data_IF_042242952454
#
_entry.id   IF_042242952454
#
_cell.length_a   1.000
_cell.length_b   1.000
_cell.length_c   1.000
_cell.angle_alpha   90.00
_cell.angle_beta   90.00
_cell.angle_gamma   90.00
#
_symmetry.space_group_name_H-M   'P 1'
#
loop_
_entity.id
_entity.type
_entity.pdbx_description
1 polymer ?
#
# COMPACT_ATOMS: atom_id res chain seq x y z
N UNK A 1 6.90 18.14 5.83
CA UNK A 1 5.94 16.65 6.15
C UNK A 1 4.73 17.32 5.62
N UNK A 2 4.18 15.97 4.85
CA UNK A 2 2.62 16.23 4.56
C UNK A 2 2.22 15.56 4.85
N UNK A 3 0.78 16.10 5.58
CA UNK A 3 -0.25 15.28 6.28
C UNK A 3 -1.22 14.38 4.92
N UNK A 4 -1.62 13.09 4.94
CA UNK A 4 -2.75 12.59 4.03
C UNK A 4 -3.19 11.53 5.18
N UNK A 5 -4.54 11.88 4.89
CA UNK A 5 -6.04 11.26 5.07
C UNK A 5 -6.21 9.89 4.45
N UNK A 6 -6.23 8.54 4.85
CA UNK A 6 -6.85 7.47 3.78
C UNK A 6 -7.62 6.67 4.89
N UNK A 7 -8.57 6.46 3.67
CA UNK A 7 -9.84 5.73 4.77
C UNK A 7 -8.98 4.36 4.43
N UNK A 8 -9.26 3.56 5.24
CA UNK A 8 -8.69 2.35 4.79
C UNK A 8 -9.81 1.54 6.13
N UNK A 9 -10.02 0.19 5.72
CA UNK A 9 -10.67 -0.93 6.19
C UNK A 9 -9.99 -1.62 7.59
N UNK A 10 -11.45 -1.43 8.98
CA UNK A 10 -10.87 -1.88 9.95
C UNK A 10 -9.64 -2.86 10.12
N UNK A 11 -9.97 -3.63 9.19
CA UNK A 11 -9.07 -5.19 9.51
C UNK A 11 -7.96 -4.71 8.95
N UNK A 12 -7.59 -3.82 8.48
CA UNK A 12 -6.42 -3.64 7.58
C UNK A 12 -5.62 -2.82 8.79
N UNK A 13 -6.24 -1.87 9.43
CA UNK A 13 -5.70 -0.84 10.07
C UNK A 13 -5.51 -2.10 11.40
N UNK A 14 -6.41 -2.65 11.75
CA UNK A 14 -5.66 -4.21 12.84
C UNK A 14 -4.48 -4.65 12.56
N UNK A 15 -4.28 -5.20 11.19
CA UNK A 15 -3.27 -5.81 10.79
C UNK A 15 -2.03 -5.42 10.91
N UNK A 16 -1.95 -3.84 10.19
CA UNK A 16 -1.22 -2.49 10.21
C UNK A 16 -0.45 -2.63 11.80
N UNK A 17 -1.08 -2.25 12.59
CA UNK A 17 -1.31 -2.18 13.76
C UNK A 17 -0.56 -3.00 14.74
N UNK A 18 -0.88 -4.43 14.25
CA UNK A 18 -0.38 -5.26 14.84
C UNK A 18 1.33 -5.66 14.61
N UNK A 19 1.33 -5.47 12.79
CA UNK A 19 2.81 -5.78 12.57
C UNK A 19 3.95 -4.55 12.85
N UNK A 20 3.11 -3.06 13.35
CA UNK A 20 3.84 -2.01 14.34
C UNK A 20 4.23 -2.19 15.48
N UNK A 21 3.29 -3.27 16.22
CA UNK A 21 3.73 -3.55 17.30
C UNK A 21 4.66 -4.75 17.40
N UNK A 22 4.57 -6.23 16.88
CA UNK A 22 5.56 -6.91 16.38
C UNK A 22 6.91 -6.56 15.98
N UNK A 23 7.19 -5.19 15.38
CA UNK A 23 8.45 -4.56 14.43
C UNK A 23 8.47 -3.48 15.74
N UNK A 24 8.33 -3.26 16.47
CA UNK A 24 8.75 -1.87 17.28
C UNK A 24 8.55 -0.59 16.22
N UNK A 25 7.48 -0.47 15.63
CA UNK A 25 7.24 0.51 14.53
C UNK A 25 6.17 1.19 14.20
N UNK A 26 6.00 2.93 14.01
CA UNK A 26 4.85 2.95 14.11
C UNK A 26 4.13 2.82 12.34
N UNK A 27 2.49 2.80 13.02
CA UNK A 27 1.74 2.55 12.08
C UNK A 27 2.02 3.36 10.84
N UNK A 28 2.50 4.32 10.76
CA UNK A 28 2.35 5.22 9.19
C UNK A 28 4.15 4.62 8.73
N UNK A 29 5.17 4.30 9.88
CA UNK A 29 5.95 3.42 8.67
C UNK A 29 5.98 2.28 8.13
N UNK A 30 4.99 1.62 9.03
CA UNK A 30 4.17 0.37 8.07
C UNK A 30 3.50 0.06 6.88
N UNK A 31 2.76 1.52 6.96
CA UNK A 31 1.91 1.93 5.60
C UNK A 31 3.01 2.14 4.41
N UNK A 32 3.91 2.99 5.83
CA UNK A 32 4.87 3.50 3.83
C UNK A 32 5.78 2.17 3.07
N UNK A 33 6.58 1.52 4.01
CA UNK A 33 7.20 0.27 3.39
C UNK A 33 6.02 -0.38 2.58
N UNK A 34 5.12 -1.11 3.28
CA UNK A 34 3.99 -1.73 2.49
C UNK A 34 3.40 -1.19 1.11
N UNK A 35 3.52 0.15 1.12
CA UNK A 35 3.41 1.17 -0.24
C UNK A 35 4.83 0.76 -1.37
N UNK A 36 5.65 0.87 -0.44
CA UNK A 36 6.96 1.26 -1.62
C UNK A 36 6.87 -0.71 -1.92
N UNK A 37 6.68 -1.25 -1.45
CA UNK A 37 6.57 -3.29 -2.00
C UNK A 37 5.53 -2.83 -3.02
N UNK A 38 4.15 -2.56 -2.75
CA UNK A 38 3.05 -3.00 -3.44
C UNK A 38 3.46 -1.97 -4.39
N UNK A 39 3.96 -0.87 -4.13
CA UNK A 39 3.54 0.52 -5.93
C UNK A 39 3.70 0.01 -7.20
N UNK A 40 5.45 -0.47 -6.89
CA UNK A 40 5.96 -1.38 -8.39
C UNK A 40 5.32 -2.42 -9.21
N UNK A 41 4.56 -3.23 -8.32
CA UNK A 41 3.72 -4.14 -9.08
C UNK A 41 2.00 -3.67 -9.02
N UNK A 42 2.07 -2.54 -8.59
CA UNK A 42 0.91 -2.29 -9.19
C UNK A 42 1.23 -1.51 -10.33
N UNK A 43 1.88 -0.55 -10.38
CA UNK A 43 2.01 0.09 -11.91
C UNK A 43 2.32 -0.77 -12.82
N UNK A 44 3.12 -1.76 -12.51
CA UNK A 44 3.32 -3.02 -13.79
C UNK A 44 1.78 -3.50 -14.16
N UNK A 45 1.27 -3.97 -13.46
CA UNK A 45 -0.41 -4.31 -13.35
C UNK A 45 -1.47 -3.29 -14.50
N UNK A 46 -1.15 -2.45 -13.65
CA UNK A 46 -1.91 -0.94 -14.64
C UNK A 46 -1.32 -0.61 -15.88
N UNK A 47 0.12 -0.52 -15.82
CA UNK A 47 0.46 -0.74 -17.40
C UNK A 47 -0.38 -1.78 -17.92
N UNK A 48 0.37 -2.99 -17.55
CA UNK A 48 -0.01 -4.45 -18.24
C UNK A 48 -1.58 -3.91 -18.73
N UNK A 49 -2.68 -3.48 -17.85
CA UNK A 49 -4.29 -3.68 -18.52
C UNK A 49 -4.35 -2.41 -18.95
N UNK A 50 -3.54 -1.76 -19.32
CA UNK A 50 -3.24 -0.41 -19.78
C UNK A 50 -3.25 -0.73 -21.80
N UNK A 51 -2.09 -1.55 -21.80
CA UNK A 51 -1.44 -2.24 -22.80
C UNK A 51 -2.49 -3.14 -23.17
N UNK A 52 -3.36 -4.03 -22.58
CA UNK A 52 -4.34 -4.71 -23.21
C UNK A 52 -5.45 -4.01 -23.75
N UNK A 53 -5.85 -3.02 -23.35
CA UNK A 53 -6.87 -2.24 -23.47
C UNK A 53 -6.53 -1.44 -25.03
N UNK A 54 -5.20 -1.00 -25.29
CA UNK A 54 -4.96 -0.42 -26.56
C UNK A 54 -4.51 -1.19 -27.76
N UNK A 55 -4.45 -2.64 -27.55
CA UNK A 55 -4.23 -3.67 -28.66
C UNK A 55 -5.15 -4.85 -28.31
N UNK A 56 -6.26 -5.04 -28.69
CA UNK A 56 -6.96 -6.21 -29.19
C UNK A 56 -7.51 -6.01 -30.98
#
# INVERSE_FOLDING_TARGET
>A
MTQITIDLPVSLVESAQCLGKATARELSEVLSDSLEIILPTFNKALRDLVWFDRGA
#
